data_IF_006228108910
#
_entry.id   IF_006228108910
#
_cell.length_a   1.000
_cell.length_b   1.000
_cell.length_c   1.000
_cell.angle_alpha   90.00
_cell.angle_beta   90.00
_cell.angle_gamma   90.00
#
_symmetry.space_group_name_H-M   'P 1'
#
loop_
_entity.id
_entity.type
_entity.pdbx_description
1 polymer ?
#
# COMPACT_ATOMS: atom_id res chain seq x y z
N UNK A 1 11.64 -14.85 3.15
CA UNK A 1 10.67 -14.74 1.68
C UNK A 1 9.96 -13.55 2.15
N UNK A 2 9.15 -13.28 3.29
CA UNK A 2 9.19 -11.75 3.59
C UNK A 2 9.87 -10.50 3.00
N UNK A 3 11.03 -10.74 3.24
CA UNK A 3 12.15 -10.02 2.82
C UNK A 3 11.69 -9.80 0.90
N UNK A 4 11.80 -10.76 0.36
CA UNK A 4 11.54 -10.78 -0.99
C UNK A 4 9.97 -10.14 -1.60
N UNK A 5 9.74 -10.18 -0.35
CA UNK A 5 8.20 -9.78 -0.47
C UNK A 5 8.72 -7.64 -0.72
N UNK A 6 8.86 -7.50 0.16
CA UNK A 6 9.89 -6.08 0.91
C UNK A 6 10.39 -5.57 -0.27
N UNK A 7 11.09 -6.63 -0.61
CA UNK A 7 12.37 -5.64 -1.93
C UNK A 7 11.50 -5.91 -3.51
N UNK A 8 10.35 -6.96 -3.66
CA UNK A 8 9.59 -6.70 -4.59
C UNK A 8 8.87 -5.47 -5.22
N UNK A 9 7.98 -5.28 -3.99
CA UNK A 9 7.39 -3.83 -3.88
C UNK A 9 8.03 -3.03 -3.55
N UNK A 10 9.14 -2.94 -3.12
CA UNK A 10 10.24 -1.62 -2.54
C UNK A 10 10.58 -1.41 -4.70
N UNK A 11 11.30 -2.22 -5.22
CA UNK A 11 11.94 -2.28 -6.29
C UNK A 11 10.23 -1.71 -7.48
N UNK A 12 9.51 -2.52 -7.10
CA UNK A 12 8.26 -2.06 -7.95
C UNK A 12 7.62 -0.38 -7.47
N UNK A 13 7.46 0.11 -6.35
CA UNK A 13 7.11 1.21 -6.30
C UNK A 13 7.94 2.32 -6.59
N UNK A 14 9.52 1.85 -6.60
CA UNK A 14 10.77 2.84 -7.38
C UNK A 14 10.62 2.76 -8.97
N UNK A 15 10.24 1.53 -9.45
CA UNK A 15 10.02 2.03 -10.73
C UNK A 15 8.40 2.74 -11.34
N UNK A 16 7.41 2.17 -10.83
CA UNK A 16 6.30 3.32 -10.67
C UNK A 16 6.05 4.91 -10.51
N UNK A 17 6.60 4.94 -9.14
CA UNK A 17 6.89 6.42 -8.26
C UNK A 17 7.68 7.06 -8.98
N UNK A 18 9.17 6.56 -9.44
CA UNK A 18 10.35 7.60 -10.43
C UNK A 18 9.93 7.33 -11.76
N UNK A 19 8.60 7.37 -12.42
CA UNK A 19 7.93 7.60 -13.43
C UNK A 19 7.66 9.42 -13.60
N UNK A 20 8.40 9.76 -14.75
CA UNK A 20 7.89 11.51 -14.84
C UNK A 20 6.43 11.95 -14.59
N UNK A 21 5.85 10.88 -14.79
CA UNK A 21 4.37 10.91 -14.37
C UNK A 21 3.74 9.69 -13.45
N UNK A 22 2.46 10.18 -12.44
CA UNK A 22 2.40 9.20 -11.49
C UNK A 22 1.02 8.98 -12.25
N UNK A 23 0.94 7.52 -13.00
CA UNK A 23 -0.10 6.83 -13.50
C UNK A 23 -0.53 6.18 -12.40
N UNK A 24 -1.79 6.60 -11.80
CA UNK A 24 -2.36 5.60 -10.60
C UNK A 24 -2.58 4.18 -11.08
N UNK A 25 -3.19 4.56 -12.10
CA UNK A 25 -3.68 2.57 -12.96
C UNK A 25 -2.13 2.01 -13.26
N UNK A 26 -0.88 2.16 -12.93
CA UNK A 26 0.29 1.49 -13.56
C UNK A 26 0.46 1.12 -11.73
N UNK A 27 0.60 2.19 -11.12
CA UNK A 27 0.88 1.81 -9.65
C UNK A 27 -0.09 0.87 -8.78
N UNK A 28 -1.15 1.12 -9.35
CA UNK A 28 -2.18 -0.08 -8.42
C UNK A 28 -1.94 -1.74 -9.10
N UNK A 29 -2.00 -1.40 -10.62
CA UNK A 29 -1.82 -2.76 -11.08
C UNK A 29 -0.76 -3.09 -10.67
N UNK A 30 0.82 -2.68 -10.71
CA UNK A 30 1.77 -3.46 -10.31
C UNK A 30 1.72 -3.89 -9.20
N UNK A 31 1.22 -3.09 -8.19
CA UNK A 31 1.25 -3.51 -6.56
C UNK A 31 0.44 -4.91 -6.68
N UNK A 32 -1.11 -4.84 -7.01
CA UNK A 32 -2.05 -6.09 -7.06
C UNK A 32 -0.94 -7.09 -7.47
N UNK A 33 -0.77 -7.12 -8.88
CA UNK A 33 0.39 -8.52 -9.31
C UNK A 33 1.64 -8.77 -8.44
N UNK A 34 2.45 -7.88 -7.61
CA UNK A 34 3.17 -8.30 -6.91
C UNK A 34 2.22 -9.13 -5.60
N UNK A 35 1.09 -8.41 -5.00
CA UNK A 35 0.40 -9.03 -3.66
C UNK A 35 -0.31 -10.43 -3.82
N UNK A 36 -0.76 -10.41 -5.25
CA UNK A 36 -1.36 -11.59 -5.62
C UNK A 36 0.06 -12.59 -5.75
N UNK A 37 1.13 -12.40 -6.01
CA UNK A 37 2.02 -13.35 -6.75
C UNK A 37 2.54 -13.80 -5.23
N UNK A 38 2.79 -13.12 -4.10
CA UNK A 38 2.96 -13.04 -2.69
C UNK A 38 1.74 -13.56 -1.88
N UNK A 39 0.38 -13.45 -2.49
CA UNK A 39 -0.55 -14.01 -1.71
C UNK A 39 -0.54 -14.98 -0.58
N UNK A 40 0.46 -15.98 -0.15
CA UNK A 40 0.53 -17.00 0.90
C UNK A 40 1.34 -16.48 2.10
N UNK A 41 2.41 -15.70 1.57
CA UNK A 41 3.38 -14.56 2.75
C UNK A 41 2.30 -13.72 2.98
N UNK A 42 1.43 -13.08 2.89
CA UNK A 42 0.41 -11.77 3.26
C UNK A 42 -0.50 -12.44 4.55
N UNK A 43 0.41 -12.69 5.18
CA UNK A 43 -0.31 -13.26 6.54
C UNK A 43 -1.03 -11.96 7.54
N UNK A 44 -1.81 -12.02 8.64
CA UNK A 44 -2.22 -10.50 9.61
C UNK A 44 -1.09 -10.45 10.24
N UNK A 45 -0.27 -11.16 10.82
CA UNK A 45 1.18 -10.95 11.64
C UNK A 45 1.91 -9.89 10.81
N UNK A 46 2.13 -10.41 9.72
CA UNK A 46 3.11 -9.69 8.80
C UNK A 46 2.84 -8.12 8.12
N UNK A 47 1.19 -8.07 8.20
CA UNK A 47 0.89 -7.43 7.38
C UNK A 47 1.09 -5.66 8.07
N UNK A 48 1.00 -5.59 9.27
CA UNK A 48 1.63 -4.13 9.47
C UNK A 48 3.02 -3.98 9.42
N UNK A 49 4.03 -4.90 8.99
CA UNK A 49 5.38 -5.12 8.85
C UNK A 49 5.76 -5.08 7.78
N UNK A 50 4.68 -5.38 6.70
CA UNK A 50 4.37 -4.96 5.28
C UNK A 50 4.15 -3.66 4.65
N UNK A 51 3.10 -3.20 5.71
CA UNK A 51 2.84 -1.54 5.26
C UNK A 51 3.34 -0.77 5.52
N UNK A 52 3.83 -0.96 6.80
CA UNK A 52 5.08 0.13 7.32
C UNK A 52 6.55 0.55 6.64
N UNK A 53 6.77 -0.96 5.66
CA UNK A 53 7.87 -0.93 4.80
C UNK A 53 7.42 -0.04 3.93
N UNK A 54 6.55 -0.63 3.28
CA UNK A 54 5.52 0.11 1.83
C UNK A 54 5.46 1.56 2.41
N UNK A 55 4.93 2.35 3.13
CA UNK A 55 4.62 3.73 3.13
C UNK A 55 5.76 4.50 3.16
N UNK A 56 6.95 3.49 4.23
CA UNK A 56 7.71 4.21 4.63
C UNK A 56 9.12 4.25 2.96
N UNK A 57 8.90 3.42 2.09
CA UNK A 57 10.03 3.34 1.09
C UNK A 57 8.83 4.59 0.11
N UNK A 58 7.84 4.55 0.13
CA UNK A 58 6.78 5.35 -0.67
C UNK A 58 6.82 7.12 -0.29
N UNK A 59 7.10 7.24 0.75
CA UNK A 59 7.36 8.84 1.73
C UNK A 59 8.79 8.76 1.23
N UNK A 60 9.77 8.17 1.05
CA UNK A 60 11.05 7.84 0.68
C UNK A 60 11.41 8.86 -0.73
N UNK A 61 10.89 7.91 -1.58
CA UNK A 61 10.61 7.57 -2.68
C UNK A 61 10.05 9.00 -3.12
N UNK A 62 8.85 9.42 -3.07
CA UNK A 62 8.17 10.81 -3.14
C UNK A 62 8.92 11.97 -2.89
N UNK A 63 9.49 11.67 -1.47
CA UNK A 63 10.51 13.42 -1.10
C UNK A 63 11.47 13.27 -2.01
N UNK A 64 11.89 12.34 -2.42
CA UNK A 64 13.00 12.33 -3.86
C UNK A 64 12.69 12.90 -4.97
N UNK A 65 11.38 12.19 -5.63
CA UNK A 65 11.03 12.72 -7.19
C UNK A 65 10.31 14.22 -6.62
N UNK A 66 9.71 14.28 -5.47
CA UNK A 66 9.09 16.25 -5.54
C UNK A 66 7.46 15.48 -5.67
N UNK A 67 6.89 14.59 -5.26
CA UNK A 67 5.52 13.93 -5.61
C UNK A 67 4.81 13.92 -4.23
N UNK A 68 3.51 14.21 -4.33
CA UNK A 68 2.63 14.39 -3.28
C UNK A 68 2.28 12.43 -2.45
N UNK A 69 3.37 12.81 -1.44
CA UNK A 69 3.36 11.44 -0.56
C UNK A 69 1.81 11.55 -0.15
N UNK A 70 0.60 11.61 0.02
CA UNK A 70 -0.17 11.42 0.85
C UNK A 70 -1.13 10.88 -0.22
N UNK A 71 -1.25 11.60 -2.08
CA UNK A 71 -1.82 10.80 -2.71
C UNK A 71 -0.62 9.79 -3.13
N UNK A 72 0.63 9.41 -2.85
CA UNK A 72 1.07 8.10 -3.68
C UNK A 72 0.66 7.08 -2.97
N UNK A 73 0.38 7.63 -1.37
CA UNK A 73 0.33 6.19 -0.26
C UNK A 73 -0.87 6.12 -0.54
N UNK A 74 -2.16 6.75 -0.62
CA UNK A 74 -3.22 6.44 -0.97
C UNK A 74 -3.09 5.75 -2.15
N UNK A 75 -2.80 5.51 -3.30
CA UNK A 75 -2.45 4.87 -4.48
C UNK A 75 -1.80 3.53 -3.97
N UNK A 76 -1.17 3.45 -3.34
CA UNK A 76 -0.21 2.40 -2.51
C UNK A 76 -0.83 1.12 -1.89
N UNK A 77 -1.76 1.72 -1.17
CA UNK A 77 -3.01 1.25 -0.14
C UNK A 77 -4.17 0.38 -0.78
N UNK A 78 -4.36 1.44 -1.57
CA UNK A 78 -5.62 1.06 -2.74
C UNK A 78 -5.24 -0.32 -3.57
N UNK A 79 -3.76 0.13 -4.56
CA UNK A 79 -3.43 -1.13 -5.05
C UNK A 79 -3.03 -1.94 -4.11
N UNK A 80 -2.88 -2.29 -3.17
CA UNK A 80 -2.65 -3.36 -2.06
C UNK A 80 -3.44 -3.81 -2.12
N UNK A 81 -4.80 -2.78 -1.54
CA UNK A 81 -5.93 -3.90 -1.12
C UNK A 81 -7.06 -4.51 -2.29
N UNK A 82 -6.48 -3.81 -3.31
CA UNK A 82 -7.35 -4.72 -4.90
C UNK A 82 -6.50 -5.80 -4.91
N UNK A 83 -5.20 -6.06 -4.67
CA UNK A 83 -4.54 -7.42 -4.86
C UNK A 83 -5.13 -8.19 -3.45
N UNK A 84 -5.10 -7.50 -2.39
CA UNK A 84 -5.94 -8.87 -1.58
C UNK A 84 -6.97 -9.11 -1.69
N UNK A 85 -8.27 -8.48 -2.26
CA UNK A 85 -9.08 -8.67 -3.30
C UNK A 85 -9.42 -10.17 -4.36
N UNK A 86 -8.39 -9.69 -5.29
CA UNK A 86 -7.86 -10.67 -5.96
C UNK A 86 -7.12 -12.24 -5.53
N UNK A 87 -6.64 -11.51 -4.71
CA UNK A 87 -5.88 -12.65 -3.85
C UNK A 87 -6.47 -13.63 -3.18
N UNK A 88 -7.98 -13.27 -2.99
CA UNK A 88 -9.09 -14.21 -2.36
C UNK A 88 -8.96 -14.21 -0.82
N UNK A 89 -8.24 -13.18 -0.28
CA UNK A 89 -8.38 -12.74 0.87
C UNK A 89 -9.84 -12.23 1.81
N UNK A 90 -10.37 -12.95 2.69
CA UNK A 90 -11.84 -12.38 3.14
C UNK A 90 -11.83 -11.33 3.47
N UNK A 91 -13.41 -10.61 3.85
CA UNK A 91 -13.31 -9.46 4.24
C UNK A 91 -12.90 -9.09 5.44
N UNK A 92 -12.77 -10.16 6.40
CA UNK A 92 -12.04 -9.72 8.06
C UNK A 92 -10.75 -9.49 7.19
N UNK A 93 -9.90 -10.21 6.61
CA UNK A 93 -8.39 -9.72 6.54
C UNK A 93 -8.47 -8.35 5.94
N UNK A 94 -9.25 -8.07 4.96
CA UNK A 94 -9.16 -6.87 4.20
C UNK A 94 -9.61 -5.72 5.18
N UNK A 95 -10.78 -6.25 6.21
CA UNK A 95 -10.84 -4.71 7.34
C UNK A 95 -9.91 -4.59 8.34
N UNK A 96 -9.17 -5.99 8.45
CA UNK A 96 -7.58 -5.90 9.44
C UNK A 96 -6.76 -4.68 8.76
N UNK A 97 -6.57 -5.16 7.15
CA UNK A 97 -5.46 -4.58 6.45
C UNK A 97 -6.03 -3.04 6.71
N UNK A 98 -7.16 -2.35 6.66
CA UNK A 98 -7.47 -0.81 6.57
C UNK A 98 -6.56 -0.37 7.60
N UNK A 99 -7.32 -1.33 8.93
CA UNK A 99 -6.77 -0.76 10.67
C UNK A 99 -5.10 -0.45 10.56
N UNK A 100 -4.41 -1.65 9.95
CA UNK A 100 -3.02 -1.79 9.90
C UNK A 100 -2.50 -0.03 9.00
N UNK A 101 -3.30 0.35 7.65
CA UNK A 101 -3.15 1.27 7.46
C UNK A 101 -3.21 2.75 8.01
N UNK A 102 -4.55 2.85 8.51
CA UNK A 102 -4.98 4.13 9.19
C UNK A 102 -3.51 3.92 10.64
N UNK A 103 -3.30 3.17 11.26
CA UNK A 103 -2.09 3.08 12.24
C UNK A 103 -0.29 3.39 11.76
N UNK A 104 -0.50 2.87 10.64
CA UNK A 104 0.95 2.80 9.90
C UNK A 104 0.94 4.57 9.26
N UNK A 105 -0.42 4.91 8.44
CA UNK A 105 -0.26 6.14 7.83
C UNK A 105 0.06 7.40 9.40
N UNK A 106 -0.72 7.31 10.98
CA UNK A 106 -0.30 7.81 11.56
C UNK A 106 1.04 7.74 12.35
N UNK A 107 1.77 6.51 12.18
CA UNK A 107 2.82 6.70 12.41
C UNK A 107 3.93 7.40 12.06
N UNK A 108 3.62 7.58 10.38
CA UNK A 108 4.20 8.15 9.67
C UNK A 108 4.18 9.57 9.30
N UNK A 109 2.87 10.27 10.16
CA UNK A 109 2.97 11.82 10.29
C UNK A 109 2.18 11.90 8.78
N UNK A 110 1.53 10.95 7.76
CA UNK A 110 0.49 11.03 7.35
C UNK A 110 -1.00 11.38 7.12
N UNK A 111 -1.53 11.97 8.23
CA UNK A 111 -2.73 11.87 9.33
C UNK A 111 -3.66 13.30 7.90
N UNK A 112 -2.81 13.37 7.02
CA UNK A 112 -3.45 14.03 5.78
C UNK A 112 -3.81 13.33 4.40
N UNK A 113 -3.63 12.33 4.46
CA UNK A 113 -4.51 11.16 3.64
C UNK A 113 -6.00 11.17 3.34
N UNK A 114 -6.74 11.67 2.57
CA UNK A 114 -7.90 11.66 2.32
C UNK A 114 -7.95 10.57 1.60
N UNK A 115 -7.87 9.12 2.76
CA UNK A 115 -7.88 7.99 2.14
C UNK A 115 -10.14 8.12 2.14
N UNK A 116 -10.50 7.48 0.59
CA UNK A 116 -11.54 8.12 0.06
C UNK A 116 -12.29 7.68 0.95
N UNK A 117 -13.80 8.61 1.22
CA UNK A 117 -14.34 8.61 2.15
C UNK A 117 -15.00 7.25 2.77
N UNK A 118 -15.25 7.05 1.61
CA UNK A 118 -15.72 4.82 1.58
C UNK A 118 -14.79 4.43 2.68
N UNK A 119 -13.58 4.93 3.18
CA UNK A 119 -12.50 4.68 4.45
C UNK A 119 -13.07 4.61 5.45
N UNK A 120 -13.79 5.58 5.73
CA UNK A 120 -15.20 6.08 7.65
C UNK A 120 -16.54 5.70 7.33
N UNK A 121 -17.06 5.14 6.15
CA UNK A 121 -19.05 5.51 6.12
C UNK A 121 -19.16 3.83 6.10
N UNK A 122 -18.36 2.95 6.49
CA UNK A 122 -18.73 1.48 7.13
C UNK A 122 -18.58 1.40 8.62
N UNK A 123 -18.33 2.75 9.34
CA UNK A 123 -18.39 2.77 10.89
C UNK A 123 -19.21 3.39 10.98
N UNK A 124 -20.48 3.99 10.25
CA UNK A 124 -21.70 4.69 10.99
C UNK A 124 -22.69 3.29 10.53
#
# INVERSE_FOLDING_TARGET
MLEKLKEDLSNTLEKVLSSKELKESEVKNALTTVVEKFKDEIKPENLEKIMDHLLQETKRITAKVGYDTGKASSLVVEGFKDGLEKAGKGKDFIKDFMKVCINSAKKMGLEMMKLPVSFFSSFV
#
